data_IF_956736071801
#
_entry.id   IF_956736071801
#
_cell.length_a   1.000
_cell.length_b   1.000
_cell.length_c   1.000
_cell.angle_alpha   90.00
_cell.angle_beta   90.00
_cell.angle_gamma   90.00
#
_symmetry.space_group_name_H-M   'P 1'
#
loop_
_entity.id
_entity.type
_entity.pdbx_description
1 polymer ?
#
# COMPACT_ATOMS: atom_id res chain seq x y z
N UNK A 1 -35.15 0.03 26.86
CA UNK A 1 -34.34 0.24 25.52
C UNK A 1 -33.90 1.73 25.35
N UNK A 2 -33.08 2.52 25.11
CA UNK A 2 -32.97 3.90 24.28
C UNK A 2 -34.05 3.79 23.16
N UNK A 3 -34.97 4.62 23.30
CA UNK A 3 -35.41 5.21 22.09
C UNK A 3 -34.30 5.68 21.09
N UNK A 4 -34.03 5.51 19.53
CA UNK A 4 -33.03 6.03 18.63
C UNK A 4 -33.97 7.26 18.44
N UNK A 5 -32.81 8.29 18.53
CA UNK A 5 -33.26 9.94 18.47
C UNK A 5 -33.92 10.14 17.14
N UNK A 6 -35.04 10.38 16.92
CA UNK A 6 -35.99 11.21 15.15
C UNK A 6 -35.01 12.10 14.46
N UNK A 7 -33.54 12.11 13.94
CA UNK A 7 -33.53 12.15 13.09
C UNK A 7 -33.74 11.27 12.12
N UNK A 8 -34.95 11.31 11.41
CA UNK A 8 -35.57 11.06 10.19
C UNK A 8 -34.47 11.68 8.95
N UNK A 9 -33.43 10.44 8.66
CA UNK A 9 -33.17 10.64 7.11
C UNK A 9 -33.52 10.86 6.07
N UNK A 10 -33.36 11.58 5.54
CA UNK A 10 -34.36 11.78 4.18
C UNK A 10 -33.67 10.59 3.05
N UNK A 11 -34.57 9.67 2.66
CA UNK A 11 -34.27 8.56 1.74
C UNK A 11 -33.40 9.33 0.39
N UNK A 12 -33.75 10.18 -0.02
CA UNK A 12 -33.20 10.87 -0.84
C UNK A 12 -32.01 11.82 -0.73
N UNK A 13 -31.37 11.82 0.11
CA UNK A 13 -29.84 12.48 0.35
C UNK A 13 -28.97 11.66 0.26
N UNK A 14 -27.69 11.81 -0.73
CA UNK A 14 -26.44 10.99 -1.17
C UNK A 14 -25.60 11.07 0.45
N UNK A 15 -25.58 9.82 0.93
CA UNK A 15 -24.48 9.49 1.94
C UNK A 15 -22.98 9.48 2.26
N UNK A 16 -22.92 9.24 0.36
CA UNK A 16 -21.32 9.75 -0.09
C UNK A 16 -21.31 11.18 0.53
N UNK A 17 -21.88 12.27 0.04
CA UNK A 17 -21.92 13.72 0.20
C UNK A 17 -21.53 14.34 1.98
N UNK A 18 -22.81 13.22 2.16
CA UNK A 18 -23.06 13.36 3.65
C UNK A 18 -21.62 13.44 4.58
N UNK A 19 -21.01 12.36 4.57
CA UNK A 19 -19.91 11.54 5.00
C UNK A 19 -18.75 12.40 4.73
N UNK A 20 -18.66 13.44 3.81
CA UNK A 20 -17.47 14.20 2.85
C UNK A 20 -17.78 15.16 3.54
N UNK A 21 -19.25 15.64 3.92
CA UNK A 21 -19.40 17.46 4.21
C UNK A 21 -19.67 17.23 5.98
N UNK A 22 -19.47 16.59 6.79
CA UNK A 22 -19.45 16.08 8.42
C UNK A 22 -18.10 16.30 8.60
N UNK A 23 -17.12 16.67 8.07
CA UNK A 23 -16.26 17.68 8.46
C UNK A 23 -16.76 19.09 9.18
N UNK A 24 -16.31 19.41 10.37
CA UNK A 24 -16.43 20.83 10.65
C UNK A 24 -15.71 21.76 10.10
N UNK A 25 -16.06 23.20 9.33
CA UNK A 25 -15.54 24.39 8.72
C UNK A 25 -14.36 24.30 9.49
N UNK A 26 -15.01 25.23 10.74
CA UNK A 26 -14.20 26.20 11.86
C UNK A 26 -13.16 25.07 12.40
N UNK A 27 -13.17 24.02 12.64
CA UNK A 27 -11.93 22.86 13.03
C UNK A 27 -10.89 22.95 11.82
N UNK A 28 -11.26 22.79 10.86
CA UNK A 28 -10.86 22.38 9.45
C UNK A 28 -9.47 23.78 8.73
N UNK A 29 -11.01 25.17 9.44
CA UNK A 29 -10.04 26.54 9.14
C UNK A 29 -9.22 26.93 10.70
N UNK A 30 -9.20 25.98 11.46
CA UNK A 30 -7.97 25.83 12.55
C UNK A 30 -6.89 25.59 12.04
N UNK A 31 -7.04 24.15 11.61
CA UNK A 31 -5.86 23.66 11.34
C UNK A 31 -5.18 23.99 10.12
N UNK A 32 -5.98 24.40 9.38
CA UNK A 32 -5.71 25.32 8.00
C UNK A 32 -4.25 26.30 8.16
N UNK A 33 -5.17 26.91 9.31
CA UNK A 33 -3.77 28.17 10.12
C UNK A 33 -3.06 27.88 10.75
N UNK A 34 -2.87 26.58 11.09
CA UNK A 34 -1.84 26.14 12.28
C UNK A 34 -0.92 25.75 10.83
N UNK A 35 -1.51 24.90 10.25
CA UNK A 35 -0.47 24.17 8.72
C UNK A 35 0.25 25.18 8.14
N UNK A 36 -0.64 25.94 7.34
CA UNK A 36 -0.29 27.18 6.57
C UNK A 36 1.14 27.91 7.19
N UNK A 37 0.77 28.24 8.45
CA UNK A 37 1.89 28.94 8.88
C UNK A 37 3.09 28.26 9.31
N UNK A 38 3.35 26.76 9.05
CA UNK A 38 4.38 25.92 8.87
C UNK A 38 4.83 25.12 7.62
N UNK A 39 4.00 25.80 6.58
CA UNK A 39 4.62 25.54 4.99
C UNK A 39 6.42 26.08 5.22
N UNK A 40 7.04 26.01 4.40
CA UNK A 40 8.72 26.13 3.89
C UNK A 40 7.79 27.13 2.74
N UNK A 41 8.78 27.42 1.64
CA UNK A 41 8.41 28.48 1.08
C UNK A 41 8.14 27.77 -0.35
N UNK A 42 8.91 26.45 -0.28
CA UNK A 42 8.20 25.68 -1.73
C UNK A 42 6.97 25.10 -1.53
N UNK A 43 6.74 24.61 -0.10
CA UNK A 43 5.50 24.11 -0.08
C UNK A 43 4.15 24.92 -0.06
N UNK A 44 5.05 26.20 0.16
CA UNK A 44 3.77 27.45 -0.14
C UNK A 44 3.72 27.65 -1.66
N UNK A 45 4.63 27.37 -2.87
CA UNK A 45 4.47 27.35 -4.24
C UNK A 45 3.56 26.56 -5.03
N UNK A 46 3.51 25.19 -4.48
CA UNK A 46 2.96 24.05 -4.56
C UNK A 46 1.85 24.36 -4.56
N UNK A 47 1.63 24.76 -3.14
CA UNK A 47 -0.17 24.61 -2.22
C UNK A 47 -0.91 25.81 -3.30
N UNK A 48 0.15 26.92 -3.47
CA UNK A 48 -0.68 28.23 -4.14
C UNK A 48 -1.05 27.78 -5.38
N UNK A 49 -0.12 27.23 -6.21
CA UNK A 49 -0.49 26.95 -7.65
C UNK A 49 -1.81 25.63 -7.82
N UNK A 50 -1.83 24.98 -7.43
CA UNK A 50 -2.95 24.10 -7.07
C UNK A 50 -4.30 24.51 -6.74
N UNK A 51 -4.25 25.96 -5.47
CA UNK A 51 -5.34 26.20 -5.09
C UNK A 51 -5.72 27.17 -5.78
N UNK A 52 -5.20 27.89 -6.43
CA UNK A 52 -5.61 28.72 -7.60
C UNK A 52 -6.59 27.96 -8.70
N UNK A 53 -5.87 26.70 -8.92
CA UNK A 53 -6.45 25.92 -9.98
C UNK A 53 -7.51 25.44 -9.56
N UNK A 54 -7.93 24.88 -8.23
CA UNK A 54 -9.08 24.45 -8.08
C UNK A 54 -10.13 25.63 -7.20
N UNK A 55 -9.76 26.88 -7.22
CA UNK A 55 -10.48 27.69 -6.69
C UNK A 55 -11.15 28.90 -8.09
N UNK A 56 -10.17 28.88 -9.06
CA UNK A 56 -11.26 29.29 -10.62
C UNK A 56 -11.43 28.11 -11.51
N UNK A 57 -11.81 26.83 -10.36
CA UNK A 57 -12.60 25.47 -11.98
C UNK A 57 -11.88 25.43 -13.10
N UNK A 58 -10.43 25.86 -13.36
CA UNK A 58 -9.32 25.66 -14.03
C UNK A 58 -9.69 24.08 -14.65
N UNK A 59 -9.80 23.50 -13.97
CA UNK A 59 -9.21 21.93 -13.71
C UNK A 59 -7.62 21.82 -13.88
N UNK A 60 -6.79 20.59 -13.97
CA UNK A 60 -5.50 20.53 -14.29
C UNK A 60 -5.48 18.82 -13.22
N UNK A 61 -3.75 18.27 -14.11
CA UNK A 61 -3.08 17.39 -13.44
C UNK A 61 -1.72 17.92 -12.83
N UNK A 62 -1.76 17.78 -11.57
CA UNK A 62 -0.19 18.18 -10.84
C UNK A 62 0.47 17.06 -10.57
N UNK A 63 1.43 16.82 -10.39
CA UNK A 63 2.62 16.00 -9.85
C UNK A 63 3.55 16.55 -8.73
N UNK A 64 3.51 15.98 -7.67
CA UNK A 64 4.45 16.87 -6.20
C UNK A 64 5.18 15.57 -6.26
N UNK A 65 6.13 15.38 -6.97
CA UNK A 65 7.68 14.53 -6.55
C UNK A 65 8.37 15.41 -5.25
N UNK A 66 8.21 14.09 -4.07
CA UNK A 66 8.66 14.54 -3.47
C UNK A 66 9.64 12.71 -2.26
N UNK A 67 10.47 12.87 -2.13
CA UNK A 67 11.17 11.74 -1.01
C UNK A 67 10.50 11.20 -0.22
N UNK A 68 10.88 9.79 0.90
CA UNK A 68 10.07 9.88 2.04
C UNK A 68 10.65 11.18 3.06
N UNK A 69 9.66 11.96 4.37
CA UNK A 69 10.14 12.47 4.93
C UNK A 69 9.92 14.01 4.51
N UNK A 70 9.75 14.59 2.98
CA UNK A 70 9.50 15.92 2.41
C UNK A 70 8.68 16.43 2.85
N UNK A 71 7.28 16.28 3.76
CA UNK A 71 5.94 16.67 4.36
C UNK A 71 4.84 16.63 2.90
N UNK A 72 5.31 15.47 1.98
CA UNK A 72 3.82 14.89 1.24
C UNK A 72 2.65 14.97 1.63
N UNK A 73 2.23 14.42 2.35
CA UNK A 73 1.08 13.78 3.53
C UNK A 73 0.81 15.55 4.25
N UNK A 74 2.11 16.28 4.66
CA UNK A 74 1.57 17.60 4.86
C UNK A 74 1.06 18.17 4.22
N UNK A 75 1.81 18.60 3.03
CA UNK A 75 0.96 19.17 1.62
C UNK A 75 -0.76 18.96 1.67
N UNK A 76 -1.04 17.38 1.91
CA UNK A 76 -2.00 16.74 1.70
C UNK A 76 -3.39 17.35 2.81
N UNK A 77 -2.32 17.49 3.82
CA UNK A 77 -3.74 17.60 4.96
C UNK A 77 -3.91 19.34 5.00
N UNK A 78 -3.20 20.30 4.71
CA UNK A 78 -3.28 21.91 4.24
C UNK A 78 -4.43 21.91 3.13
N UNK A 79 -4.26 21.44 2.29
CA UNK A 79 -4.93 21.72 0.73
C UNK A 79 -6.13 20.86 1.07
N UNK A 80 -6.18 19.80 1.51
CA UNK A 80 -7.55 19.08 2.68
C UNK A 80 -8.38 20.32 3.68
N UNK A 81 -7.77 20.91 4.35
CA UNK A 81 -8.39 21.46 5.25
C UNK A 81 -8.81 22.96 4.40
N UNK A 82 -7.66 23.61 3.59
CA UNK A 82 -8.16 24.77 3.51
C UNK A 82 -9.67 24.74 1.98
N UNK A 83 -9.82 23.90 1.38
CA UNK A 83 -10.97 23.18 0.77
C UNK A 83 -12.00 22.94 1.67
N UNK A 84 -12.13 22.05 2.51
CA UNK A 84 -12.75 21.11 3.50
C UNK A 84 -13.46 22.80 4.79
N UNK A 85 -12.76 23.53 4.94
CA UNK A 85 -12.88 24.73 5.41
C UNK A 85 -14.15 25.54 4.96
N UNK A 86 -13.85 25.45 3.32
CA UNK A 86 -15.46 26.10 2.90
C UNK A 86 -16.74 25.28 2.42
N UNK A 87 -16.30 24.13 3.09
CA UNK A 87 -17.27 23.58 2.96
C UNK A 87 -17.61 22.43 1.75
N UNK A 88 -16.22 22.72 0.99
CA UNK A 88 -16.05 21.72 -0.22
C UNK A 88 -15.56 20.05 -0.13
N UNK A 89 -15.53 19.34 -1.17
CA UNK A 89 -14.97 18.23 -0.82
C UNK A 89 -14.04 17.90 -1.48
N UNK A 90 -13.18 16.99 -1.00
CA UNK A 90 -11.48 16.40 -1.29
C UNK A 90 -11.88 15.12 -0.90
N UNK A 91 -11.56 14.55 -2.05
CA UNK A 91 -11.29 13.08 -2.07
C UNK A 91 -9.72 12.86 -2.32
N UNK A 92 -9.41 11.52 -0.72
CA UNK A 92 -8.15 11.12 -1.11
C UNK A 92 -7.92 10.02 -1.00
N UNK A 93 -7.17 9.45 -2.62
CA UNK A 93 -6.93 8.25 -2.50
C UNK A 93 -5.76 7.79 -2.69
N UNK A 94 -5.04 6.71 -2.16
CA UNK A 94 -3.93 5.98 -1.97
C UNK A 94 -3.74 4.90 -3.09
N UNK A 95 -2.49 4.27 -3.35
CA UNK A 95 -2.31 3.14 -3.82
C UNK A 95 -2.60 1.63 -3.57
N UNK A 96 -2.03 1.79 -2.01
CA UNK A 96 -2.00 0.84 -0.58
C UNK A 96 -3.07 1.28 0.54
N UNK A 97 -3.56 0.24 0.83
CA UNK A 97 -4.69 -0.01 1.81
C UNK A 97 -3.39 0.87 3.15
N UNK A 98 -2.18 1.02 2.73
CA UNK A 98 -1.42 1.26 4.22
C UNK A 98 -1.17 3.16 3.93
N UNK A 99 -0.88 3.11 2.80
CA UNK A 99 -1.10 4.74 2.35
C UNK A 99 -2.73 5.15 2.97
N UNK A 100 -3.48 4.79 2.28
CA UNK A 100 -4.69 5.40 2.57
C UNK A 100 -5.20 5.51 4.16
N UNK A 101 -4.91 4.73 4.92
CA UNK A 101 -4.73 5.37 6.48
C UNK A 101 -4.24 6.65 6.96
N UNK A 102 -3.17 6.61 6.17
CA UNK A 102 -2.58 7.92 6.50
C UNK A 102 -3.02 8.95 5.63
N UNK A 103 -4.08 9.29 5.23
CA UNK A 103 -5.22 10.28 4.45
C UNK A 103 -6.29 10.51 5.58
N UNK A 104 -6.63 11.48 5.66
CA UNK A 104 -7.87 12.14 6.38
C UNK A 104 -8.91 11.73 5.37
N UNK A 105 -10.14 10.65 5.80
CA UNK A 105 -10.71 10.03 4.90
C UNK A 105 -10.49 9.21 3.64
N UNK A 106 -9.09 8.95 3.59
CA UNK A 106 -8.69 8.40 2.78
C UNK A 106 -9.07 6.82 2.40
N UNK A 107 -9.26 6.22 0.93
CA UNK A 107 -9.32 4.97 0.65
C UNK A 107 -8.61 4.60 -0.41
N UNK A 108 -8.87 3.20 -0.83
CA UNK A 108 -7.20 2.69 -2.05
C UNK A 108 -8.38 3.57 -3.02
N UNK A 109 -7.31 3.85 -4.09
CA UNK A 109 -8.08 4.57 -5.36
C UNK A 109 -9.12 3.21 -6.29
N UNK A 110 -9.09 2.07 -6.34
CA UNK A 110 -9.35 0.88 -6.33
C UNK A 110 -11.09 0.54 -5.98
N UNK A 111 -10.88 0.95 -4.31
CA UNK A 111 -12.48 1.48 -3.41
C UNK A 111 -13.16 2.74 -3.43
N UNK A 112 -12.07 3.18 -4.13
CA UNK A 112 -12.90 4.56 -4.03
C UNK A 112 -13.69 5.27 -5.48
N UNK A 113 -12.52 4.68 -6.42
CA UNK A 113 -13.11 5.09 -7.78
C UNK A 113 -13.79 3.93 -8.42
N UNK A 114 -13.82 2.90 -7.97
CA UNK A 114 -14.01 1.25 -8.63
C UNK A 114 -13.07 1.39 -9.99
N UNK A 115 -11.94 1.49 -9.75
CA UNK A 115 -10.73 0.96 -11.01
C UNK A 115 -10.43 -0.23 -10.49
N UNK A 116 -11.15 -0.95 -11.84
CA UNK A 116 -10.87 -2.79 -12.22
C UNK A 116 -9.69 -2.75 -11.93
N UNK A 117 -9.32 -4.37 -11.33
CA UNK A 117 -8.09 -4.85 -11.30
C UNK A 117 -7.35 -5.62 -12.18
N UNK A 118 -7.82 -6.25 -13.04
CA UNK A 118 -8.00 -6.02 -14.57
C UNK A 118 -8.11 -4.95 -15.28
N UNK A 119 -7.26 -4.39 -15.54
CA UNK A 119 -7.23 -3.09 -16.36
C UNK A 119 -6.32 -3.01 -17.84
N UNK A 120 -6.73 -2.66 -18.83
CA UNK A 120 -6.63 -2.47 -20.03
C UNK A 120 -6.90 -1.05 -20.57
N UNK A 121 -5.90 -0.75 -22.19
CA UNK A 121 -6.16 0.76 -22.77
C UNK A 121 -7.53 1.03 -23.07
N UNK A 122 -8.77 0.20 -22.67
CA UNK A 122 -9.95 0.33 -23.08
C UNK A 122 -10.76 0.78 -21.51
N UNK A 123 -10.43 0.32 -20.75
CA UNK A 123 -10.77 -0.14 -19.31
C UNK A 123 -11.50 1.21 -18.80
N UNK A 124 -12.86 0.68 -17.91
CA UNK A 124 -13.98 2.06 -17.73
C UNK A 124 -13.67 2.04 -16.19
N UNK A 125 -13.99 2.66 -14.64
CA UNK A 125 -14.45 2.58 -13.91
C UNK A 125 -15.92 2.20 -13.85
N UNK A 126 -16.08 0.90 -13.24
CA UNK A 126 -17.35 0.55 -12.95
C UNK A 126 -18.15 1.57 -11.89
N UNK A 127 -18.60 2.81 -12.37
CA UNK A 127 -19.19 3.78 -12.11
C UNK A 127 -20.24 4.39 -13.14
N UNK A 128 -21.62 3.73 -12.60
CA UNK A 128 -22.82 4.45 -13.46
C UNK A 128 -23.02 6.09 -13.29
N UNK A 129 -23.24 7.16 -14.47
CA UNK A 129 -22.84 8.13 -14.14
C UNK A 129 -24.30 8.64 -13.51
N UNK A 130 -25.21 8.04 -13.54
CA UNK A 130 -26.63 8.25 -12.08
C UNK A 130 -26.09 7.77 -10.87
N UNK A 131 -24.97 7.24 -10.40
CA UNK A 131 -25.08 6.89 -9.32
C UNK A 131 -24.50 7.72 -8.05
N UNK A 132 -24.84 7.65 -6.94
CA UNK A 132 -24.76 8.67 -5.84
C UNK A 132 -23.03 8.64 -5.75
N UNK A 133 -21.57 8.03 -6.27
CA UNK A 133 -20.73 7.99 -6.50
C UNK A 133 -20.33 9.19 -7.46
N UNK A 134 -21.02 9.02 -8.95
CA UNK A 134 -20.79 9.76 -9.48
C UNK A 134 -21.19 11.11 -9.45
N UNK A 135 -22.20 11.14 -8.41
CA UNK A 135 -22.72 12.60 -8.38
C UNK A 135 -21.91 13.44 -7.62
N UNK A 136 -21.31 12.83 -5.48
CA UNK A 136 -20.58 12.94 -5.27
C UNK A 136 -18.64 13.39 -6.04
N UNK A 137 -18.48 12.67 -6.75
CA UNK A 137 -17.40 13.15 -7.96
C UNK A 137 -17.64 14.35 -8.19
N UNK A 138 -18.95 14.60 -8.84
CA UNK A 138 -19.39 15.96 -9.39
C UNK A 138 -19.06 17.19 -8.33
N UNK A 139 -19.34 16.78 -7.08
CA UNK A 139 -19.50 17.94 -6.48
C UNK A 139 -17.78 18.16 -5.62
N UNK A 140 -17.19 17.16 -6.04
CA UNK A 140 -15.70 16.78 -5.28
C UNK A 140 -14.66 18.24 -6.36
N UNK A 141 -14.06 19.17 -5.70
CA UNK A 141 -13.12 20.13 -5.78
C UNK A 141 -11.81 19.57 -6.02
N UNK A 142 -11.43 18.90 -5.61
CA UNK A 142 -9.92 18.24 -5.68
C UNK A 142 -9.79 16.49 -5.12
N UNK A 143 -9.03 16.13 -6.20
CA UNK A 143 -8.78 14.61 -6.16
C UNK A 143 -7.15 14.29 -6.05
N UNK A 144 -6.73 14.07 -4.63
CA UNK A 144 -5.35 13.48 -4.45
C UNK A 144 -5.51 12.41 -4.57
N UNK A 145 -4.18 12.05 -4.76
CA UNK A 145 -3.38 10.50 -5.44
C UNK A 145 -2.15 10.10 -4.46
N UNK A 146 -2.01 9.42 -3.45
CA UNK A 146 -0.63 9.24 -2.65
C UNK A 146 -0.17 7.89 -3.34
N UNK A 147 1.33 7.64 -3.51
CA UNK A 147 1.76 6.99 -3.85
C UNK A 147 1.29 6.43 -5.34
N UNK A 148 1.21 7.36 -5.81
CA UNK A 148 0.58 7.22 -7.55
C UNK A 148 1.58 6.39 -8.33
N UNK A 149 2.96 6.69 -8.40
CA UNK A 149 3.67 5.99 -9.39
C UNK A 149 3.70 4.27 -9.50
N UNK A 150 3.58 3.94 -8.06
CA UNK A 150 2.93 2.47 -7.85
C UNK A 150 1.80 1.71 -9.24
N UNK A 151 1.16 2.62 -9.29
CA UNK A 151 0.22 1.94 -10.55
C UNK A 151 0.85 1.78 -11.77
N UNK A 152 -0.32 1.02 -12.26
CA UNK A 152 0.15 1.30 -13.73
C UNK A 152 -0.59 2.24 -15.01
N UNK A 153 0.13 3.08 -15.27
CA UNK A 153 -0.40 3.92 -16.41
C UNK A 153 -2.00 3.92 -16.79
N UNK A 154 -2.96 2.54 -17.02
CA UNK A 154 -3.79 2.54 -17.32
C UNK A 154 -4.79 2.63 -15.95
N UNK A 155 -4.34 2.52 -14.73
CA UNK A 155 -5.39 3.01 -13.81
C UNK A 155 -5.89 4.79 -14.10
N UNK A 156 -4.92 5.39 -14.49
CA UNK A 156 -5.24 7.00 -14.93
C UNK A 156 -5.67 7.22 -15.68
N UNK A 157 -5.37 6.58 -16.62
CA UNK A 157 -6.31 6.49 -17.95
C UNK A 157 -7.75 6.37 -17.98
N UNK A 158 -7.57 4.95 -17.30
CA UNK A 158 -9.11 4.63 -17.02
C UNK A 158 -10.30 6.04 -16.09
N UNK A 159 -9.25 6.26 -14.95
CA UNK A 159 -9.87 7.25 -14.13
C UNK A 159 -10.37 8.31 -14.90
N UNK A 160 -9.90 8.49 -16.30
CA UNK A 160 -9.78 10.14 -16.85
C UNK A 160 -10.74 9.93 -18.02
N UNK A 161 -10.88 8.68 -18.65
CA UNK A 161 -11.89 8.18 -19.51
C UNK A 161 -12.97 8.28 -18.61
N UNK A 162 -13.08 7.88 -17.30
CA UNK A 162 -14.01 7.91 -16.59
C UNK A 162 -14.81 9.44 -16.21
N UNK A 163 -14.33 9.88 -16.04
CA UNK A 163 -14.47 11.12 -15.48
C UNK A 163 -14.94 12.61 -16.35
N UNK A 164 -14.02 12.16 -17.61
CA UNK A 164 -14.75 12.47 -19.17
C UNK A 164 -15.88 12.42 -18.87
N UNK A 165 -16.35 10.87 -18.95
CA UNK A 165 -17.88 10.85 -19.26
C UNK A 165 -18.78 11.18 -18.09
N UNK A 166 -18.46 10.66 -16.92
CA UNK A 166 -19.23 11.95 -15.80
C UNK A 166 -19.66 13.12 -15.17
N UNK A 167 -18.27 13.45 -15.83
CA UNK A 167 -18.44 15.38 -16.34
C UNK A 167 -19.07 15.60 -17.92
N UNK A 168 -19.12 14.93 -18.61
CA UNK A 168 -19.34 15.12 -19.73
C UNK A 168 -18.37 16.68 -20.58
N UNK A 169 -17.43 16.20 -19.99
CA UNK A 169 -16.22 16.89 -20.61
C UNK A 169 -15.22 16.42 -20.99
N UNK A 170 -14.61 16.54 -22.21
CA UNK A 170 -13.14 15.96 -22.70
C UNK A 170 -12.18 16.37 -22.68
N UNK A 171 -12.30 16.84 -21.52
CA UNK A 171 -11.06 17.97 -21.01
C UNK A 171 -10.54 16.90 -19.66
N UNK A 172 -9.21 16.47 -19.99
CA UNK A 172 -8.60 15.72 -18.81
C UNK A 172 -8.99 16.13 -17.59
N UNK A 173 -9.42 14.90 -17.11
CA UNK A 173 -10.32 14.57 -15.67
C UNK A 173 -11.45 14.65 -15.25
N UNK A 174 -12.22 15.83 -16.94
CA UNK A 174 -13.05 16.36 -16.92
C UNK A 174 -13.56 17.37 -15.99
N UNK A 175 -12.09 18.03 -16.24
CA UNK A 175 -11.98 19.51 -15.64
C UNK A 175 -12.12 19.19 -14.11
N UNK A 176 -11.44 18.10 -13.47
CA UNK A 176 -11.33 18.05 -12.02
C UNK A 176 -9.56 18.61 -12.09
N UNK A 177 -9.69 19.08 -11.17
CA UNK A 177 -7.83 18.86 -10.41
C UNK A 177 -7.65 18.04 -9.73
N UNK A 178 -6.90 17.44 -10.30
CA UNK A 178 -6.13 15.90 -9.80
C UNK A 178 -4.88 16.04 -9.72
N UNK A 179 -3.78 15.57 -7.89
CA UNK A 179 -2.48 15.98 -7.79
C UNK A 179 -2.67 14.49 -7.41
N UNK A 180 -1.65 14.24 -8.07
CA UNK A 180 -0.64 12.68 -7.91
C UNK A 180 0.74 13.36 -7.09
N UNK A 181 1.16 12.26 -6.11
CA UNK A 181 2.61 12.91 -5.61
C UNK A 181 2.82 11.14 -4.85
N UNK A 182 4.26 11.01 -5.32
CA UNK A 182 5.28 10.43 -4.63
C UNK A 182 6.99 10.60 -5.01
N UNK A 183 7.71 9.58 -4.47
CA UNK A 183 9.05 9.28 -5.04
C UNK A 183 8.85 8.30 -6.29
N UNK A 184 9.39 8.81 -7.35
CA UNK A 184 9.55 8.05 -8.85
C UNK A 184 10.91 6.62 -8.45
N UNK A 185 11.52 7.47 -7.42
CA UNK A 185 12.60 6.38 -6.78
C UNK A 185 11.97 5.50 -6.06
N UNK A 186 11.09 5.30 -5.57
CA UNK A 186 10.16 4.02 -5.20
C UNK A 186 9.74 3.05 -6.12
N UNK A 187 8.94 2.17 -5.73
CA UNK A 187 8.78 0.93 -6.22
C UNK A 187 7.64 1.13 -7.56
N UNK A 188 8.25 1.14 -8.93
CA UNK A 188 7.31 1.08 -9.83
C UNK A 188 6.38 0.08 -10.29
N UNK A 189 5.31 0.37 -10.88
CA UNK A 189 4.17 -0.90 -11.07
C UNK A 189 4.82 -2.39 -11.76
N UNK A 190 4.41 -3.31 -10.80
CA UNK A 190 5.38 -4.92 -10.70
C UNK A 190 4.10 -5.22 -12.34
N UNK A 191 4.93 -5.41 -12.78
CA UNK A 191 4.34 -6.36 -14.56
C UNK A 191 5.01 -7.86 -14.09
N UNK A 192 3.87 -8.58 -14.01
CA UNK A 192 3.79 -10.13 -13.47
C UNK A 192 4.37 -10.21 -15.00
N UNK A 193 5.57 -11.16 -15.32
CA UNK A 193 6.21 -11.56 -15.76
C UNK A 193 6.88 -10.66 -16.82
N UNK A 194 6.53 -9.72 -16.43
CA UNK A 194 7.23 -8.39 -17.22
C UNK A 194 8.82 -8.05 -16.91
N UNK A 195 9.21 -7.85 -18.03
CA UNK A 195 10.66 -7.02 -18.17
C UNK A 195 10.76 -5.62 -17.84
N UNK A 196 12.41 -5.38 -17.70
CA UNK A 196 12.31 -3.90 -17.73
C UNK A 196 11.75 -2.71 -18.11
N UNK A 197 11.36 -2.93 -19.32
CA UNK A 197 10.62 -2.55 -20.13
C UNK A 197 9.31 -2.54 -20.31
N UNK A 198 8.93 -3.46 -19.87
CA UNK A 198 7.60 -3.68 -19.74
C UNK A 198 7.28 -2.71 -18.63
N UNK A 199 7.96 -2.97 -17.22
CA UNK A 199 7.75 -1.90 -16.07
C UNK A 199 7.83 -0.29 -16.54
N UNK A 200 8.87 -0.08 -16.97
CA UNK A 200 9.40 1.96 -17.96
C UNK A 200 7.61 1.94 -18.83
N UNK A 201 7.10 1.10 -19.81
CA UNK A 201 5.85 1.04 -20.00
C UNK A 201 4.78 1.31 -19.72
N UNK A 202 4.58 0.70 -18.32
CA UNK A 202 3.67 0.75 -17.74
C UNK A 202 3.89 1.70 -16.45
N UNK A 203 4.52 2.41 -16.50
CA UNK A 203 4.61 3.78 -15.63
C UNK A 203 3.70 4.45 -15.90
N UNK A 204 3.48 5.58 -15.00
CA UNK A 204 2.86 6.57 -15.21
C UNK A 204 2.98 7.66 -16.27
N UNK A 205 4.35 8.07 -16.24
CA UNK A 205 4.99 8.90 -17.33
C UNK A 205 5.20 8.57 -18.44
N UNK A 206 5.18 7.40 -19.06
CA UNK A 206 4.74 6.73 -20.19
C UNK A 206 3.16 6.57 -20.43
N UNK A 207 2.21 7.26 -19.68
CA UNK A 207 0.95 7.60 -20.28
C UNK A 207 0.50 8.82 -21.44
N UNK A 208 -0.15 8.86 -22.28
CA UNK A 208 -0.75 9.74 -23.06
C UNK A 208 -1.15 11.02 -22.32
N UNK A 209 -1.47 10.98 -20.45
CA UNK A 209 -1.82 12.04 -19.83
C UNK A 209 -0.84 13.00 -19.34
N UNK A 210 0.74 12.41 -19.28
CA UNK A 210 2.20 12.97 -18.77
C UNK A 210 2.55 14.15 -19.40
N UNK A 211 2.32 14.24 -20.56
CA UNK A 211 2.25 15.80 -21.56
C UNK A 211 1.67 16.99 -20.89
N UNK A 212 0.82 16.65 -20.18
CA UNK A 212 -0.16 17.61 -20.05
C UNK A 212 -0.26 17.64 -18.32
N UNK A 213 0.21 16.94 -17.56
CA UNK A 213 0.88 17.53 -15.96
C UNK A 213 1.42 17.96 -15.60
N UNK A 214 1.29 19.39 -14.73
CA UNK A 214 2.30 20.06 -14.27
C UNK A 214 3.11 19.22 -13.40
N UNK A 215 4.53 18.79 -13.68
CA UNK A 215 5.54 18.56 -12.92
C UNK A 215 6.13 19.62 -12.02
N UNK A 216 5.97 19.52 -10.88
CA UNK A 216 7.09 20.54 -9.71
C UNK A 216 8.09 19.48 -9.77
N UNK A 217 9.04 20.57 -11.06
CA UNK A 217 10.36 19.89 -11.48
C UNK A 217 11.66 19.89 -10.16
N UNK A 218 10.72 20.80 -9.36
CA UNK A 218 12.15 21.05 -8.24
C UNK A 218 12.66 20.20 -7.54
N UNK A 219 12.11 19.32 -7.19
CA UNK A 219 12.49 18.26 -6.01
C UNK A 219 13.03 17.14 -6.69
N UNK A 220 13.13 17.14 -7.77
CA UNK A 220 14.79 16.52 -8.43
C UNK A 220 15.71 17.58 -7.81
N UNK A 221 15.63 19.01 -7.94
CA UNK A 221 17.19 19.83 -7.94
C UNK A 221 17.50 19.28 -6.35
N UNK A 222 17.04 19.18 -5.48
CA UNK A 222 17.38 18.93 -3.77
C UNK A 222 17.65 17.39 -3.60
N UNK A 223 17.00 16.86 -4.25
CA UNK A 223 17.36 15.22 -4.43
C UNK A 223 18.71 14.58 -5.44
N UNK A 224 19.39 15.67 -6.26
CA UNK A 224 19.84 15.17 -6.96
C UNK A 224 21.64 15.19 -6.60
N UNK A 225 22.06 15.63 -5.60
CA UNK A 225 23.11 16.05 -4.83
C UNK A 225 24.16 15.67 -5.49
N UNK A 226 24.30 16.26 -6.60
CA UNK A 226 25.34 16.29 -7.94
C UNK A 226 26.28 15.14 -7.77
N UNK A 227 25.90 13.95 -8.54
CA UNK A 227 26.24 12.69 -8.96
C UNK A 227 25.88 12.15 -9.92
N UNK A 228 25.99 12.61 -11.37
CA UNK A 228 26.45 11.86 -12.79
C UNK A 228 27.75 11.31 -12.46
N UNK A 229 27.81 10.52 -12.33
CA UNK A 229 29.04 9.55 -12.94
C UNK A 229 27.56 8.98 -14.26
N UNK A 230 28.66 8.42 -15.06
CA UNK A 230 28.28 7.73 -16.39
C UNK A 230 27.76 5.75 -15.80
N UNK A 231 26.35 5.73 -15.53
CA UNK A 231 26.16 4.04 -14.65
C UNK A 231 24.78 3.67 -15.59
N UNK A 232 25.08 2.91 -15.81
CA UNK A 232 24.33 1.84 -17.11
C UNK A 232 22.89 1.38 -16.98
N UNK A 233 22.29 1.71 -15.95
CA UNK A 233 21.30 1.02 -15.22
C UNK A 233 21.85 0.32 -14.04
N UNK A 234 22.85 -0.51 -14.42
CA UNK A 234 23.04 -1.77 -13.28
C UNK A 234 24.50 -1.32 -12.71
N UNK A 235 24.61 -1.31 -11.83
CA UNK A 235 26.15 -0.69 -10.98
C UNK A 235 26.25 -2.06 -9.61
N UNK A 236 26.69 -2.77 -9.60
CA UNK A 236 27.85 -3.32 -8.53
C UNK A 236 28.06 -2.41 -7.65
N UNK A 237 27.74 -2.29 -6.56
CA UNK A 237 28.30 -1.27 -5.54
C UNK A 237 28.45 -2.65 -4.46
N UNK A 238 29.59 -1.62 -3.92
CA UNK A 238 30.63 -2.56 -2.36
C UNK A 238 29.69 -2.18 -1.38
N UNK A 239 29.54 -2.76 -0.75
CA UNK A 239 28.59 -2.26 1.17
C UNK A 239 30.41 -2.74 1.83
N UNK A 240 30.30 -1.32 2.73
CA UNK A 240 30.88 -0.76 4.02
C UNK A 240 31.17 -2.13 5.07
N UNK A 241 32.09 -3.01 5.48
CA UNK A 241 32.03 -3.56 6.62
C UNK A 241 31.26 -3.72 7.74
N UNK A 242 31.19 -2.26 7.94
CA UNK A 242 30.37 -2.03 8.81
C UNK A 242 28.75 -2.52 9.39
N UNK A 243 28.21 -2.80 8.22
CA UNK A 243 26.94 -3.01 7.87
C UNK A 243 26.92 -4.70 7.48
N UNK A 244 27.88 -5.00 7.27
CA UNK A 244 27.79 -6.36 6.77
C UNK A 244 27.62 -7.37 7.39
N UNK A 245 26.96 -8.48 7.88
CA UNK A 245 26.91 -9.51 8.58
C UNK A 245 28.46 -10.06 7.77
N UNK A 246 29.73 -10.32 8.10
CA UNK A 246 30.36 -11.23 7.37
C UNK A 246 31.22 -12.14 7.87
N UNK A 247 30.46 -12.82 8.92
CA UNK A 247 30.91 -14.55 8.73
C UNK A 247 29.94 -15.38 9.62
N UNK A 248 28.70 -15.98 8.98
CA UNK A 248 28.22 -17.02 9.79
C UNK A 248 27.93 -18.41 8.90
N UNK A 249 27.81 -19.28 9.59
CA UNK A 249 27.21 -20.88 9.20
C UNK A 249 26.21 -20.76 8.51
N UNK A 250 25.18 -20.11 9.55
CA UNK A 250 23.52 -20.07 8.97
C UNK A 250 23.42 -18.65 9.06
N UNK A 251 23.28 -18.32 7.49
CA UNK A 251 22.76 -16.71 7.60
C UNK A 251 21.63 -16.48 8.29
N UNK A 252 20.33 -17.35 8.34
CA UNK A 252 19.17 -16.94 9.04
C UNK A 252 19.57 -16.46 10.46
N UNK A 253 20.24 -17.36 10.94
CA UNK A 253 20.21 -17.15 12.50
C UNK A 253 21.16 -15.92 12.65
N UNK A 254 22.37 -15.48 11.84
CA UNK A 254 22.95 -14.10 12.26
C UNK A 254 21.96 -13.24 11.88
N UNK A 255 21.42 -13.10 10.83
CA UNK A 255 20.12 -11.99 10.50
C UNK A 255 19.32 -12.04 12.20
N UNK A 256 18.54 -12.67 12.31
CA UNK A 256 17.45 -13.16 13.76
C UNK A 256 18.27 -12.58 14.76
N UNK A 257 19.50 -12.69 14.93
CA UNK A 257 20.22 -13.03 15.91
C UNK A 257 20.37 -11.07 16.11
N UNK A 258 21.27 -11.00 15.01
CA UNK A 258 21.19 -8.75 14.97
C UNK A 258 20.12 -8.22 15.16
N UNK A 259 19.58 -8.64 14.51
CA UNK A 259 18.09 -7.83 14.50
C UNK A 259 16.64 -7.93 15.82
N UNK A 260 17.10 -9.09 16.73
CA UNK A 260 15.78 -9.53 17.55
C UNK A 260 16.83 -10.08 18.47
N UNK A 261 18.15 -10.32 18.37
CA UNK A 261 18.38 -10.71 19.93
C UNK A 261 18.73 -12.22 20.44
N UNK A 262 19.13 -12.93 21.08
CA UNK A 262 19.29 -14.38 21.58
C UNK A 262 17.71 -14.40 22.31
N UNK A 263 17.14 -13.05 22.91
CA UNK A 263 15.84 -13.35 23.87
C UNK A 263 14.47 -12.68 23.57
N UNK A 264 14.75 -12.73 21.95
CA UNK A 264 13.12 -12.10 21.44
C UNK A 264 12.21 -13.52 21.53
N UNK A 265 12.22 -14.56 21.86
CA UNK A 265 11.57 -15.65 22.37
C UNK A 265 10.61 -15.51 23.81
N UNK A 266 11.42 -14.76 24.57
CA UNK A 266 10.72 -14.47 25.88
C UNK A 266 10.10 -12.55 25.81
N UNK A 267 10.30 -12.22 24.45
CA UNK A 267 9.63 -11.02 24.66
C UNK A 267 8.30 -10.40 24.56
N UNK A 268 7.80 -10.01 25.26
CA UNK A 268 6.38 -9.59 25.19
C UNK A 268 5.95 -8.37 25.11
N UNK A 269 6.83 -7.09 24.81
CA UNK A 269 6.63 -6.03 24.91
C UNK A 269 6.54 -5.93 23.35
N UNK A 270 4.87 -5.00 23.22
CA UNK A 270 4.58 -5.11 21.11
C UNK A 270 5.51 -3.99 20.60
N UNK A 271 6.28 -3.03 21.20
CA UNK A 271 6.42 -1.86 20.75
C UNK A 271 8.24 -2.65 20.36
N UNK A 272 8.58 -3.99 20.89
CA UNK A 272 9.66 -4.41 20.45
C UNK A 272 9.49 -4.94 18.99
N UNK A 273 8.57 -5.40 18.58
CA UNK A 273 8.55 -6.20 17.33
C UNK A 273 7.81 -5.14 16.15
N UNK A 274 7.60 -3.93 17.25
CA UNK A 274 6.73 -2.93 15.77
C UNK A 274 8.04 -2.14 15.50
N UNK A 275 9.33 -1.95 16.57
CA UNK A 275 9.92 -1.17 15.41
C UNK A 275 11.52 -2.18 15.13
N UNK A 276 11.17 -3.23 14.97
CA UNK A 276 12.00 -4.71 14.08
C UNK A 276 11.51 -5.13 13.34
N UNK A 277 12.21 -5.17 12.21
CA UNK A 277 11.53 -6.24 10.86
C UNK A 277 13.14 -6.81 10.15
N UNK A 278 12.95 -7.90 9.72
CA UNK A 278 13.77 -8.34 8.58
C UNK A 278 12.70 -8.12 7.02
N UNK A 279 13.34 -7.56 6.26
CA UNK A 279 12.89 -7.17 4.84
C UNK A 279 14.10 -8.27 4.13
N UNK A 280 13.47 -8.84 2.70
CA UNK A 280 13.65 -9.74 1.90
C UNK A 280 12.84 -9.38 0.49
N UNK A 281 13.83 -9.06 -0.35
CA UNK A 281 13.08 -9.38 -2.14
C UNK A 281 11.89 -9.94 -2.38
N UNK A 282 12.36 -11.17 -1.84
CA UNK A 282 11.50 -12.27 -2.30
C UNK A 282 10.86 -12.97 -1.19
N UNK A 283 9.36 -13.50 -1.85
CA UNK A 283 8.59 -14.05 -0.52
C UNK A 283 9.08 -15.30 -0.11
N UNK A 284 9.91 -16.28 -0.83
CA UNK A 284 10.46 -17.37 -0.30
C UNK A 284 11.59 -17.52 0.16
N UNK A 285 12.27 -16.28 0.97
CA UNK A 285 12.80 -16.04 2.05
C UNK A 285 12.49 -14.84 2.98
N UNK A 286 11.75 -14.65 3.00
CA UNK A 286 10.60 -14.13 4.07
C UNK A 286 10.03 -15.27 4.89
N UNK A 287 9.43 -16.31 3.96
CA UNK A 287 8.86 -17.64 4.46
C UNK A 287 9.73 -18.35 5.69
N UNK A 288 11.27 -18.98 4.80
CA UNK A 288 11.96 -19.59 5.66
C UNK A 288 12.34 -18.35 7.16
N UNK A 289 12.33 -17.17 6.94
CA UNK A 289 13.40 -16.83 8.34
C UNK A 289 11.71 -16.41 8.89
N UNK A 290 10.45 -16.20 8.64
CA UNK A 290 9.24 -16.64 9.23
C UNK A 290 9.33 -18.26 9.91
N UNK A 291 9.52 -19.33 9.61
CA UNK A 291 9.45 -20.56 9.91
C UNK A 291 10.53 -20.31 11.15
N UNK A 292 11.95 -19.68 10.56
CA UNK A 292 12.82 -20.22 11.82
C UNK A 292 12.34 -19.17 12.45
N UNK A 293 11.68 -17.97 12.58
CA UNK A 293 11.71 -17.56 14.16
C UNK A 293 10.22 -18.48 15.11
N UNK A 294 9.64 -18.64 14.02
CA UNK A 294 8.28 -19.15 14.89
C UNK A 294 8.61 -20.62 16.05
N UNK A 295 9.68 -21.08 14.74
CA UNK A 295 10.44 -22.87 15.44
C UNK A 295 10.55 -22.26 16.97
N UNK A 296 11.70 -21.43 16.84
CA UNK A 296 12.28 -20.46 18.10
C UNK A 296 11.28 -20.21 19.48
N UNK A 297 10.10 -19.61 18.65
CA UNK A 297 9.28 -19.25 20.10
C UNK A 297 8.94 -20.58 20.79
N UNK A 298 8.78 -20.56 22.43
CA UNK A 298 8.03 -21.24 23.03
C UNK A 298 6.51 -21.45 22.84
N UNK A 299 5.93 -22.39 23.25
CA UNK A 299 4.55 -23.14 23.11
C UNK A 299 4.16 -24.31 21.99
N UNK A 300 2.86 -24.22 22.36
CA UNK A 300 2.32 -25.17 21.26
C UNK A 300 2.18 -24.32 19.91
N UNK A 301 2.33 -25.43 19.04
CA UNK A 301 2.11 -25.21 17.65
C UNK A 301 0.96 -25.09 17.31
N UNK A 302 0.02 -24.54 16.53
CA UNK A 302 -1.09 -24.73 15.68
C UNK A 302 -1.06 -24.23 14.42
N UNK A 303 -1.55 -25.64 13.67
CA UNK A 303 -1.55 -25.77 12.13
C UNK A 303 -2.86 -26.05 11.61
N UNK A 304 -3.30 -24.45 11.23
CA UNK A 304 -4.68 -24.15 10.22
C UNK A 304 -4.85 -24.50 8.73
N UNK A 305 -5.34 -25.55 8.39
CA UNK A 305 -5.80 -26.22 6.61
C UNK A 305 -6.64 -24.94 6.53
N UNK A 306 -6.42 -24.49 5.12
CA UNK A 306 -7.18 -23.96 4.24
C UNK A 306 -8.29 -24.73 4.16
N UNK A 307 -10.01 -24.18 3.73
CA UNK A 307 -10.52 -25.28 2.32
C UNK A 307 -10.84 -24.46 1.60
N UNK A 308 -10.43 -24.74 0.73
CA UNK A 308 -10.58 -24.48 -1.21
C UNK A 308 -11.20 -24.92 -1.85
N UNK A 309 -11.90 -24.01 -2.65
CA UNK A 309 -13.10 -24.36 -3.84
C UNK A 309 -13.01 -23.39 -5.05
N UNK A 310 -13.33 -23.74 -6.15
CA UNK A 310 -13.64 -23.38 -7.22
C UNK A 310 -14.97 -22.41 -7.42
N UNK A 311 -15.48 -21.20 -7.65
CA UNK A 311 -16.46 -20.56 -8.16
C UNK A 311 -16.52 -20.73 -9.06
N UNK A 312 -18.34 -21.82 -9.00
CA UNK A 312 -18.68 -22.24 -10.13
C UNK A 312 -19.74 -21.36 -10.63
N UNK A 313 -19.03 -20.02 -11.51
CA UNK A 313 -20.51 -19.00 -11.90
C UNK A 313 -20.25 -19.64 -13.64
N UNK A 314 -21.03 -20.56 -13.82
CA UNK A 314 -20.84 -20.85 -15.59
C UNK A 314 -20.26 -21.47 -16.17
N UNK A 315 -19.90 -22.53 -15.67
CA UNK A 315 -19.02 -23.65 -16.11
C UNK A 315 -20.03 -24.56 -15.50
N UNK A 316 -19.87 -25.57 -16.81
CA UNK A 316 -20.88 -27.08 -16.44
C UNK A 316 -20.23 -28.13 -15.29
N UNK A 317 -20.74 -28.65 -14.27
CA UNK A 317 -20.19 -29.82 -13.94
C UNK A 317 -19.59 -30.45 -14.19
N UNK A 318 -19.05 -30.53 -15.20
CA UNK A 318 -17.99 -31.28 -15.71
C UNK A 318 -16.57 -30.84 -15.22
N UNK A 319 -16.51 -29.44 -15.09
CA UNK A 319 -14.96 -28.68 -15.19
C UNK A 319 -14.25 -28.64 -13.62
N UNK A 320 -15.65 -28.97 -12.49
CA UNK A 320 -14.90 -29.13 -11.17
C UNK A 320 -14.16 -30.41 -10.86
N UNK A 321 -14.15 -31.48 -12.35
CA UNK A 321 -13.26 -32.44 -12.01
C UNK A 321 -11.74 -32.23 -12.98
N UNK A 322 -11.31 -31.06 -13.43
CA UNK A 322 -9.78 -30.85 -14.04
C UNK A 322 -9.29 -30.27 -12.81
N UNK A 323 -9.23 -29.82 -12.11
CA UNK A 323 -8.39 -29.58 -10.56
C UNK A 323 -8.43 -30.59 -9.24
N UNK A 324 -7.47 -31.00 -9.46
CA UNK A 324 -7.79 -31.79 -7.75
C UNK A 324 -7.50 -30.85 -6.51
N UNK A 325 -8.03 -31.45 -5.29
CA UNK A 325 -7.61 -30.34 -4.28
C UNK A 325 -5.93 -29.86 -3.96
N UNK A 326 -5.35 -31.10 -4.25
CA UNK A 326 -3.80 -31.00 -4.03
C UNK A 326 -3.36 -29.77 -4.73
N UNK A 327 -3.72 -30.12 -6.04
CA UNK A 327 -3.53 -28.79 -6.63
C UNK A 327 -3.93 -27.32 -6.39
N UNK A 328 -5.01 -27.13 -5.80
CA UNK A 328 -5.54 -26.04 -5.39
C UNK A 328 -4.77 -25.57 -3.78
N UNK A 329 -4.70 -26.36 -3.15
CA UNK A 329 -3.71 -26.46 -2.00
C UNK A 329 -2.37 -26.00 -2.07
N UNK A 330 -1.50 -26.40 -3.32
CA UNK A 330 -0.49 -25.97 -3.45
C UNK A 330 -0.60 -24.46 -4.19
N UNK A 331 -1.49 -23.81 -4.32
CA UNK A 331 -1.37 -22.05 -4.75
C UNK A 331 -1.12 -21.58 -3.51
N UNK A 332 0.12 -20.82 -3.66
CA UNK A 332 1.05 -20.07 -3.20
C UNK A 332 1.12 -18.56 -4.02
N UNK A 333 0.35 -17.51 -3.51
CA UNK A 333 0.35 -16.39 -4.88
C UNK A 333 0.30 -15.06 -3.04
N UNK A 334 0.50 -14.30 -3.92
CA UNK A 334 0.80 -12.36 -2.85
C UNK A 334 -0.83 -12.75 -2.73
N UNK A 335 -0.73 -12.07 -1.35
CA UNK A 335 -2.18 -11.71 -0.96
C UNK A 335 -3.22 -12.82 -0.50
N UNK A 336 -2.89 -13.93 -0.85
CA UNK A 336 -3.59 -15.36 -0.65
C UNK A 336 -2.99 -15.60 0.44
N UNK A 337 -3.95 -16.01 1.87
CA UNK A 337 -3.19 -17.08 2.99
C UNK A 337 -2.40 -18.14 2.27
N UNK A 338 -1.38 -18.89 3.42
CA UNK A 338 -1.25 -20.37 3.08
C UNK A 338 -1.90 -21.02 3.05
N UNK A 339 -2.31 -22.15 2.55
CA UNK A 339 -3.00 -23.26 2.42
C UNK A 339 -2.92 -24.00 4.03
N UNK A 340 -1.44 -24.51 4.69
CA UNK A 340 -0.92 -24.74 5.97
C UNK A 340 -0.23 -23.30 6.43
N UNK A 341 -1.07 -22.93 7.74
CA UNK A 341 -1.10 -21.69 8.82
C UNK A 341 -0.44 -22.06 9.93
N UNK A 342 0.74 -22.38 10.24
CA UNK A 342 1.04 -22.70 11.66
C UNK A 342 1.36 -21.33 12.34
N UNK A 343 1.06 -21.60 13.51
CA UNK A 343 1.20 -19.90 14.92
C UNK A 343 1.26 -20.70 15.79
N UNK A 344 2.06 -20.00 16.57
CA UNK A 344 2.00 -20.31 18.11
C UNK A 344 1.73 -19.01 18.80
N UNK A 345 1.40 -18.60 20.33
CA UNK A 345 0.71 -17.28 21.20
C UNK A 345 2.16 -16.75 21.29
N UNK A 346 2.10 -15.16 21.05
CA UNK A 346 3.18 -14.17 21.06
C UNK A 346 3.24 -14.17 19.36
N UNK A 347 3.45 -15.00 18.89
CA UNK A 347 4.08 -14.66 16.92
C UNK A 347 3.33 -12.96 16.77
N UNK A 348 4.12 -12.48 16.42
CA UNK A 348 3.68 -11.11 15.24
C UNK A 348 3.16 -11.76 14.09
N UNK A 349 2.36 -11.04 13.60
CA UNK A 349 1.27 -11.62 12.22
C UNK A 349 0.54 -10.08 11.42
N UNK A 350 0.51 -9.97 10.31
CA UNK A 350 -0.18 -9.09 9.54
C UNK A 350 -1.38 -9.35 8.73
N UNK A 351 -2.13 -8.73 8.92
CA UNK A 351 -3.22 -9.05 8.01
C UNK A 351 -3.32 -8.48 6.70
N UNK A 352 -3.47 -9.69 5.73
CA UNK A 352 -3.40 -9.88 4.43
C UNK A 352 -5.00 -9.04 3.59
N UNK A 353 -5.83 -8.42 4.51
CA UNK A 353 -7.47 -8.24 3.76
C UNK A 353 -7.85 -7.22 4.78
N UNK A 354 -8.57 -6.07 4.49
CA UNK A 354 -9.26 -5.13 5.49
C UNK A 354 -10.81 -5.74 5.68
N UNK A 355 -10.65 -5.92 7.10
CA UNK A 355 -11.69 -6.77 7.64
C UNK A 355 -12.44 -5.38 8.62
N UNK A 356 -11.91 -4.06 9.01
CA UNK A 356 -12.52 -3.11 9.74
C UNK A 356 -11.37 -2.06 9.76
N UNK A 357 -11.39 -1.55 8.31
CA UNK A 357 -10.74 -0.25 8.43
C UNK A 357 -11.16 0.64 9.38
N UNK A 358 -12.82 0.98 10.16
CA UNK A 358 -12.95 2.22 10.85
C UNK A 358 -12.69 1.90 12.05
N UNK A 359 -11.75 0.35 12.67
CA UNK A 359 -11.40 -0.04 13.83
C UNK A 359 -9.95 -0.29 13.69
N UNK A 360 -9.25 -0.09 12.59
CA UNK A 360 -7.63 -0.18 12.23
C UNK A 360 -7.48 -1.57 11.88
N UNK A 361 -8.26 -2.09 10.70
CA UNK A 361 -8.14 -3.46 10.91
C UNK A 361 -7.98 -3.83 9.01
N UNK A 362 -6.96 -3.08 8.84
CA UNK A 362 -7.11 -2.90 7.25
C UNK A 362 -5.70 -4.15 6.35
N UNK A 363 -5.24 -4.87 5.50
CA UNK A 363 -3.85 -5.17 4.73
C UNK A 363 -3.49 -3.88 5.44
N UNK A 364 -1.86 -5.26 5.77
CA UNK A 364 -0.92 -4.43 6.49
C UNK A 364 -0.84 -4.00 7.52
N UNK A 365 -2.10 -4.03 8.22
CA UNK A 365 -2.39 -3.81 10.17
C UNK A 365 -1.29 -5.01 10.78
N UNK A 366 -0.13 -4.72 11.75
CA UNK A 366 0.64 -5.48 12.62
C UNK A 366 -0.26 -5.77 13.86
N UNK A 367 -0.03 -7.12 14.06
CA UNK A 367 -1.03 -7.65 15.39
C UNK A 367 0.02 -8.56 16.50
N UNK A 368 -0.52 -9.48 17.33
CA UNK A 368 0.74 -9.68 17.84
C UNK A 368 -0.82 -10.88 18.66
N UNK A 369 -0.67 -12.36 17.98
CA UNK A 369 -1.24 -13.35 18.75
C UNK A 369 -1.54 -13.71 20.08
N UNK A 370 -2.50 -13.32 20.87
CA UNK A 370 -2.65 -13.47 22.27
C UNK A 370 -3.06 -14.70 22.31
N UNK A 371 -4.46 -15.29 21.83
CA UNK A 371 -5.07 -16.77 21.87
C UNK A 371 -5.44 -16.96 20.94
N UNK A 372 -5.11 -18.20 20.77
CA UNK A 372 -5.54 -19.23 19.53
C UNK A 372 -7.05 -20.45 19.48
N UNK A 373 -7.83 -19.95 18.99
CA UNK A 373 -8.67 -20.97 19.21
C UNK A 373 -9.39 -21.77 17.73
N UNK A 374 -9.77 -22.79 17.71
CA UNK A 374 -10.20 -23.39 16.36
C UNK A 374 -11.11 -22.84 15.42
N UNK A 375 -11.37 -21.51 15.77
CA UNK A 375 -12.81 -20.61 14.18
C UNK A 375 -12.06 -19.36 14.35
N UNK A 376 -11.52 -18.89 15.23
CA UNK A 376 -10.72 -17.78 15.61
C UNK A 376 -9.81 -17.08 16.59
N UNK A 377 -8.89 -16.00 16.04
CA UNK A 377 -7.56 -15.88 16.77
C UNK A 377 -7.89 -14.51 17.33
N UNK A 378 -7.91 -14.71 18.54
CA UNK A 378 -7.34 -13.12 19.57
C UNK A 378 -5.85 -12.56 19.32
N UNK A 379 -5.83 -11.54 18.82
CA UNK A 379 -4.64 -10.73 18.28
C UNK A 379 -4.69 -9.51 19.25
N UNK A 380 -3.74 -8.52 19.11
CA UNK A 380 -3.42 -7.34 20.09
C UNK A 380 -2.87 -6.54 18.55
N UNK A 381 -3.67 -5.21 18.43
CA UNK A 381 -3.36 -4.44 17.68
C UNK A 381 -1.73 -3.64 17.96
N UNK A 382 -0.69 -3.67 16.72
CA UNK A 382 0.77 -2.64 17.36
C UNK A 382 0.72 -1.72 16.33
N UNK A 383 -0.03 -1.25 15.51
CA UNK A 383 0.11 -0.30 14.39
C UNK A 383 -1.38 0.50 14.74
N UNK A 384 -0.97 2.13 14.28
CA UNK A 384 -2.36 2.91 14.41
C UNK A 384 -2.81 3.90 15.75
N UNK A 385 -3.69 4.21 15.88
CA UNK A 385 -4.52 4.77 16.64
C UNK A 385 -4.73 3.61 17.79
N UNK A 386 -5.42 2.69 17.11
CA UNK A 386 -6.08 1.33 18.40
C UNK A 386 -4.74 0.62 18.80
N UNK A 387 -3.79 1.30 18.76
CA UNK A 387 -2.62 0.13 19.65
C UNK A 387 -2.96 -0.16 21.20
N UNK A 388 -2.65 -1.69 21.27
CA UNK A 388 -3.00 -2.33 22.25
C UNK A 388 -4.77 -2.95 22.33
N UNK A 389 -5.52 -2.19 21.88
CA UNK A 389 -6.96 -3.19 21.49
C UNK A 389 -7.11 -4.70 20.82
N UNK A 390 -7.53 -5.39 22.05
CA UNK A 390 -7.47 -6.80 21.37
C UNK A 390 -8.70 -7.24 20.09
N UNK A 391 -8.54 -7.71 19.34
CA UNK A 391 -9.45 -8.27 18.04
C UNK A 391 -9.12 -9.58 18.16
N UNK A 392 -10.27 -9.58 17.58
CA UNK A 392 -10.72 -11.06 16.99
C UNK A 392 -11.10 -11.25 15.57
N UNK A 393 -10.02 -12.37 14.82
CA UNK A 393 -9.75 -12.50 13.41
C UNK A 393 -10.65 -13.82 13.01
N UNK A 394 -12.02 -13.59 12.13
CA UNK A 394 -12.41 -14.90 12.10
C UNK A 394 -11.51 -15.72 11.03
N UNK A 395 -11.83 -16.49 10.35
CA UNK A 395 -11.77 -17.30 8.94
C UNK A 395 -12.64 -15.80 7.74
N UNK A 396 -12.42 -16.26 6.64
CA UNK A 396 -13.04 -15.68 5.34
C UNK A 396 -12.55 -16.34 4.16
N UNK A 397 -13.28 -16.33 3.48
CA UNK A 397 -13.06 -16.60 2.38
C UNK A 397 -12.07 -15.59 1.85
N UNK A 398 -10.83 -15.71 0.71
CA UNK A 398 -9.89 -14.96 0.11
C UNK A 398 -9.68 -15.29 -1.32
N UNK A 399 -9.79 -14.97 -2.28
CA UNK A 399 -9.79 -14.76 -3.62
C UNK A 399 -8.60 -14.38 -3.92
N UNK A 400 -7.47 -15.42 -5.00
CA UNK A 400 -6.55 -14.74 -5.69
C UNK A 400 -6.85 -12.95 -6.40
N UNK A 401 -6.13 -12.42 -5.98
CA UNK A 401 -6.26 -10.83 -6.46
C UNK A 401 -5.96 -10.46 -8.10
N UNK A 402 -5.22 -11.56 -8.52
CA UNK A 402 -4.55 -11.80 -9.78
C UNK A 402 -5.42 -13.06 -10.61
N UNK A 403 -5.81 -12.39 -12.25
CA UNK A 403 -6.75 -13.61 -12.67
C UNK A 403 -6.04 -14.88 -13.37
N UNK A 404 -4.83 -14.97 -12.90
CA UNK A 404 -3.67 -15.77 -13.45
C UNK A 404 -3.79 -17.66 -13.64
N UNK A 405 -4.91 -17.85 -12.65
CA UNK A 405 -5.70 -18.90 -13.20
C UNK A 405 -6.94 -18.79 -14.40
N UNK A 406 -6.84 -19.66 -15.12
CA UNK A 406 -8.75 -19.95 -15.90
C UNK A 406 -9.40 -20.28 -15.36
N UNK A 407 -9.29 -20.28 -13.81
CA UNK A 407 -10.66 -20.46 -12.87
C UNK A 407 -10.68 -19.44 -11.74
N UNK A 408 -11.82 -19.15 -10.94
CA UNK A 408 -12.49 -18.30 -10.20
C UNK A 408 -11.91 -18.78 -8.83
N UNK A 409 -10.67 -19.06 -8.13
CA UNK A 409 -10.60 -19.91 -6.79
C UNK A 409 -11.38 -19.16 -5.29
N UNK A 410 -11.59 -19.52 -4.57
CA UNK A 410 -11.44 -18.80 -2.66
C UNK A 410 -11.22 -19.82 -1.94
N UNK A 411 -10.25 -19.40 -1.00
CA UNK A 411 -9.46 -20.13 -0.03
C UNK A 411 -10.72 -19.26 1.30
N UNK A 412 -10.63 -20.36 1.99
CA UNK A 412 -11.26 -19.86 3.45
C UNK A 412 -10.14 -20.56 4.52
N UNK A 413 -9.66 -19.55 4.64
CA UNK A 413 -8.46 -19.28 5.68
C UNK A 413 -8.81 -17.80 6.76
N UNK A 414 -7.65 -17.84 7.96
CA UNK A 414 -7.79 -16.53 8.82
C UNK A 414 -6.49 -15.74 7.70
N UNK A 415 -7.03 -14.19 7.36
CA UNK A 415 -6.72 -13.56 6.70
C UNK A 415 -5.02 -13.29 7.26
N UNK A 416 -4.47 -13.89 7.27
CA UNK A 416 -3.41 -13.21 8.27
C UNK A 416 -1.88 -14.08 7.58
N UNK A 417 -0.67 -13.41 7.64
CA UNK A 417 0.94 -13.63 7.52
C UNK A 417 1.45 -13.59 8.68
N UNK A 418 2.78 -14.62 9.00
CA UNK A 418 3.95 -14.42 10.02
C UNK A 418 4.48 -13.24 9.58
N UNK A 419 4.76 -12.16 10.30
CA UNK A 419 5.37 -10.77 10.30
C UNK A 419 6.93 -10.43 10.86
N UNK A 420 7.25 -11.54 11.42
CA UNK A 420 8.66 -11.24 11.78
C UNK A 420 10.26 -11.11 10.56
N UNK A 421 9.46 -11.65 9.28
CA UNK A 421 9.98 -11.06 8.15
C UNK A 421 8.71 -10.45 7.09
N UNK A 422 9.04 -9.61 6.27
CA UNK A 422 7.85 -8.89 5.41
C UNK A 422 8.54 -8.35 3.89
N UNK A 423 8.15 -8.60 2.64
CA UNK A 423 8.64 -7.86 1.57
C UNK A 423 9.64 -6.81 1.88
N UNK A 424 10.14 -6.58 0.79
CA UNK A 424 10.55 -4.47 0.76
C UNK A 424 9.23 -4.07 -0.09
N UNK A 425 8.56 -4.40 -0.62
CA UNK A 425 7.39 -3.91 -1.49
C UNK A 425 5.97 -3.57 0.12
N UNK A 426 6.26 -4.86 0.97
CA UNK A 426 4.87 -4.69 1.89
C UNK A 426 5.45 -3.90 3.13
N UNK A 427 7.20 -3.61 2.95
CA UNK A 427 7.26 -2.55 3.88
C UNK A 427 7.63 -1.15 3.93
N UNK A 428 6.87 -0.78 2.14
CA UNK A 428 6.85 0.70 2.32
C UNK A 428 5.56 1.51 2.98
N UNK A 429 5.99 2.65 3.34
CA UNK A 429 5.21 3.86 4.02
C UNK A 429 5.22 3.05 5.78
N UNK A 430 6.04 1.85 6.13
CA UNK A 430 6.62 1.71 7.71
C UNK A 430 7.20 2.37 7.99
N UNK A 431 7.32 2.76 9.42
CA UNK A 431 8.62 3.06 10.03
C UNK A 431 9.23 2.18 11.25
N UNK A 432 10.14 1.78 10.53
CA UNK A 432 10.96 1.29 11.77
C UNK A 432 12.36 1.53 12.23
N UNK A 433 12.65 0.81 13.19
CA UNK A 433 13.64 1.67 13.91
C UNK A 433 15.41 1.08 13.47
N UNK A 434 15.03 -0.77 13.61
CA UNK A 434 15.92 -1.73 13.76
C UNK A 434 15.42 -2.40 12.88
N UNK A 435 16.48 -2.63 11.09
CA UNK A 435 15.86 -3.19 9.94
C UNK A 435 16.84 -4.54 9.56
N UNK A 436 16.50 -5.56 9.24
CA UNK A 436 16.98 -6.07 9.10
C UNK A 436 17.22 -6.70 7.32
N UNK A 437 18.25 -6.39 6.41
CA UNK A 437 17.92 -6.22 4.74
C UNK A 437 18.74 -7.67 4.58
N UNK A 438 17.58 -8.82 4.34
CA UNK A 438 18.61 -9.75 3.16
C UNK A 438 18.01 -8.47 2.28
N UNK A 439 19.15 -8.03 1.29
CA UNK A 439 19.51 -7.33 0.60
C UNK A 439 20.29 -5.58 0.70
N UNK A 440 20.58 -4.79 0.49
CA UNK A 440 21.22 -3.42 1.08
C UNK A 440 20.90 -2.17 1.34
N UNK A 441 21.14 -1.62 2.68
CA UNK A 441 21.32 0.08 3.22
C UNK A 441 19.74 0.28 3.68
N UNK A 442 19.62 1.07 4.71
CA UNK A 442 20.24 1.96 6.19
C UNK A 442 19.23 2.02 7.27
N UNK A 443 19.57 1.91 8.46
CA UNK A 443 19.46 1.13 9.71
C UNK A 443 19.08 0.11 9.97
N UNK A 444 20.57 -1.00 9.18
CA UNK A 444 20.42 -1.99 8.58
C UNK A 444 21.47 -2.82 8.63
N UNK A 445 21.52 -3.96 8.72
CA UNK A 445 22.28 -5.18 9.10
C UNK A 445 21.87 -6.05 7.59
N UNK A 446 23.35 -6.00 6.82
CA UNK A 446 22.90 -6.64 5.13
C UNK A 446 23.36 -7.74 5.59
N UNK A 447 22.55 -8.91 5.36
CA UNK A 447 23.24 -10.35 4.65
C UNK A 447 22.97 -10.22 3.25
N UNK A 448 24.16 -10.46 2.40
CA UNK A 448 24.28 -10.91 1.02
C UNK A 448 24.60 -12.10 0.94
N UNK A 449 23.68 -12.94 0.56
CA UNK A 449 24.16 -13.92 0.05
C UNK A 449 24.07 -14.68 -1.55
N UNK A 450 24.97 -15.40 -2.23
CA UNK A 450 25.15 -16.11 -3.07
C UNK A 450 23.80 -17.48 -3.47
N UNK A 451 23.91 -17.56 -4.57
CA UNK A 451 22.69 -18.42 -5.12
C UNK A 451 23.28 -20.00 -4.21
N UNK A 452 24.86 -20.82 -3.69
CA UNK A 452 24.96 -21.61 -2.85
C UNK A 452 24.42 -20.96 -1.56
N UNK A 453 24.29 -19.74 -0.54
CA UNK A 453 24.07 -18.84 1.02
C UNK A 453 25.39 -18.58 1.53
N UNK A 454 26.58 -18.44 0.61
CA UNK A 454 27.44 -17.71 0.93
C UNK A 454 27.81 -16.88 0.91
N UNK A 455 28.27 -15.82 2.08
CA UNK A 455 28.20 -14.65 2.09
C UNK A 455 29.35 -13.77 1.39
N UNK A 456 28.69 -12.57 1.34
CA UNK A 456 29.11 -11.85 -0.01
C UNK A 456 28.95 -10.57 0.46
N UNK A 457 30.01 -8.97 -0.25
CA UNK A 457 29.75 -8.26 -0.07
C UNK A 457 29.68 -6.97 -1.06
N UNK A 458 29.35 -7.91 -2.05
CA UNK A 458 28.63 -6.96 -3.43
C UNK A 458 27.15 -7.03 -4.01
N UNK A 459 26.65 -6.22 -4.26
CA UNK A 459 24.84 -6.43 -4.85
C UNK A 459 24.79 -5.23 -6.28
N UNK A 460 24.37 -5.77 -6.66
CA UNK A 460 23.47 -4.66 -7.95
C UNK A 460 22.75 -4.12 -7.23
N UNK A 461 22.84 -2.63 -7.91
CA UNK A 461 21.95 -1.75 -7.81
C UNK A 461 20.87 -1.41 -8.96
N UNK A 462 19.57 -1.52 -9.09
CA UNK A 462 18.97 -1.52 -10.33
C UNK A 462 17.92 0.15 -9.78
N UNK A 463 18.56 0.88 -11.13
CA UNK A 463 17.94 2.16 -10.89
C UNK A 463 17.08 2.24 -12.49
N UNK A 464 16.20 2.20 -12.93
CA UNK A 464 15.62 2.78 -13.74
C UNK A 464 15.23 3.95 -14.50
N UNK A 465 16.44 4.05 -15.16
CA UNK A 465 16.30 5.98 -15.15
C UNK A 465 15.89 6.48 -16.34
N UNK A 466 15.12 5.54 -17.18
CA UNK A 466 14.78 5.49 -18.66
C UNK A 466 12.46 6.20 -18.07
N UNK A 467 12.59 6.26 -16.43
CA UNK A 467 11.39 6.96 -16.12
C UNK A 467 12.26 7.88 -15.86
N UNK A 468 12.78 8.14 -15.56
CA UNK A 468 13.25 10.02 -15.98
C UNK A 468 13.79 10.85 -16.58
N UNK A 469 13.88 10.15 -18.03
CA UNK A 469 14.38 10.63 -19.24
C UNK A 469 12.73 11.34 -20.01
N UNK A 470 11.66 11.16 -19.07
CA UNK A 470 10.32 11.54 -19.74
C UNK A 470 9.94 12.81 -18.92
N UNK A 471 10.49 13.21 -17.49
CA UNK A 471 10.26 14.15 -16.33
C UNK A 471 11.25 15.50 -17.03
#
# INVERSE_FOLDING_TARGET
>A
MPTPDDCVLNPNENRLIMDEKNYKPDEQKTEYNRLFAMLTEEQRRVYQEIIYSVNKNKGGMFFVHGFGGTGKTFLWSILGADIRSKGNIVLNVASSGIAALLLEGGRTAHSRLCIPININEYSMCSIDAESDLAELIREAKLIIWDEAPMMNRHCFETLDRTLQDIMKSNRIFGSKVVVWGDDFRQILPVIPEGGRVATVLASINSSLLWPSCKFSKWLLDIGDGKINEPNDGEVEIEIPEDLLITASEDPIHAIVHEIYGKSFAKENDPRFFKRRAILSPRNEDVDKINQYMLSQLPGEEWCYLSSDSIETSDTSVFDDMVYSQEFLNSINVSGLPKHELTLKKGAPIMLLRNIDPKGGLCNGTSLIVTQIANHVIEARIVTGDSVNEKVLIPRMFVSPPDAKFPFCMRRRQFPIALAYAITINKSQDQTLEYVGLVTTRKGLKILITNEDGACQNRTLNVVFKEVFDNI
#
